data_IF_174697789521
#
_entry.id   IF_174697789521
#
_cell.length_a   1.000
_cell.length_b   1.000
_cell.length_c   1.000
_cell.angle_alpha   90.00
_cell.angle_beta   90.00
_cell.angle_gamma   90.00
#
_symmetry.space_group_name_H-M   'P 1'
#
loop_
_entity.id
_entity.type
_entity.pdbx_description
1 polymer ?
#
# COMPACT_ATOMS: atom_id res chain seq x y z
N UNK A 1 3.88 -3.66 8.18
CA UNK A 1 4.86 -2.56 6.98
C UNK A 1 4.69 -2.69 5.75
N UNK A 2 4.66 -1.65 4.99
CA UNK A 2 4.57 -1.82 3.59
C UNK A 2 6.16 -0.94 2.69
N UNK A 3 6.47 -1.63 1.81
CA UNK A 3 7.72 -1.56 0.88
C UNK A 3 7.48 -1.26 -0.22
N UNK A 4 7.26 0.23 -0.27
CA UNK A 4 7.02 0.41 -1.91
C UNK A 4 8.45 0.29 -3.01
N UNK A 5 8.60 -0.72 -4.14
CA UNK A 5 9.69 -0.63 -5.09
C UNK A 5 9.18 0.28 -6.12
N UNK A 6 9.38 1.60 -6.34
CA UNK A 6 9.53 1.91 -7.54
C UNK A 6 10.28 2.61 -8.43
N UNK A 7 10.41 2.44 -10.02
CA UNK A 7 10.80 3.26 -10.89
C UNK A 7 10.19 3.02 -12.18
N UNK A 8 11.31 3.16 -13.24
CA UNK A 8 10.65 2.87 -14.65
C UNK A 8 10.82 1.63 -14.91
N UNK A 9 9.61 1.60 -15.73
CA UNK A 9 9.97 0.16 -16.71
C UNK A 9 11.16 -0.66 -17.14
N UNK A 10 11.60 -1.94 -16.70
CA UNK A 10 12.86 -2.20 -16.68
C UNK A 10 13.37 -1.86 -15.72
N UNK A 11 13.31 -1.40 -15.13
CA UNK A 11 14.16 -1.03 -13.38
C UNK A 11 14.97 -2.03 -12.83
N UNK A 12 14.23 -3.46 -12.81
CA UNK A 12 14.19 -4.73 -12.42
C UNK A 12 13.51 -4.83 -10.98
N UNK A 13 12.04 -4.01 -10.65
CA UNK A 13 11.97 -4.32 -9.55
C UNK A 13 11.12 -5.93 -9.93
N UNK A 14 10.56 -6.05 -10.48
CA UNK A 14 9.38 -7.49 -10.95
C UNK A 14 10.91 -8.44 -10.64
N UNK A 15 12.11 -8.42 -11.43
CA UNK A 15 12.90 -9.28 -10.99
C UNK A 15 13.44 -9.15 -9.50
N UNK A 16 13.69 -8.39 -8.75
CA UNK A 16 13.76 -8.63 -7.66
C UNK A 16 12.69 -9.45 -6.47
N UNK A 17 11.56 -9.02 -6.97
CA UNK A 17 10.19 -9.57 -5.97
C UNK A 17 10.29 -11.11 -6.83
N UNK A 18 10.71 -10.98 -8.05
CA UNK A 18 10.86 -12.74 -8.68
C UNK A 18 12.11 -13.44 -7.57
N UNK A 19 13.07 -12.60 -7.26
CA UNK A 19 13.98 -13.29 -6.41
C UNK A 19 13.58 -13.80 -5.10
N UNK A 20 12.79 -12.48 -4.39
CA UNK A 20 12.32 -12.59 -2.92
C UNK A 20 11.46 -14.34 -3.08
N UNK A 21 11.04 -14.40 -4.41
CA UNK A 21 10.24 -15.33 -4.26
C UNK A 21 10.41 -16.95 -4.74
N UNK A 22 11.74 -16.49 -4.92
CA UNK A 22 12.54 -17.37 -5.91
C UNK A 22 12.47 -18.38 -7.02
N UNK A 23 11.79 -17.26 -7.40
CA UNK A 23 11.42 -17.88 -8.69
C UNK A 23 12.65 -17.27 -9.90
N UNK A 24 13.42 -16.75 -9.63
CA UNK A 24 14.84 -16.28 -10.13
C UNK A 24 15.38 -16.73 -9.25
N UNK A 25 16.88 -17.15 -9.03
CA UNK A 25 18.06 -17.36 -8.52
C UNK A 25 18.90 -16.09 -8.30
N UNK A 26 19.74 -15.18 -7.30
CA UNK A 26 20.17 -14.35 -7.53
C UNK A 26 21.74 -15.00 -7.65
N UNK A 27 22.50 -13.93 -8.82
CA UNK A 27 23.91 -14.43 -9.18
C UNK A 27 24.86 -14.20 -8.07
N UNK A 28 24.38 -13.58 -7.45
CA UNK A 28 25.26 -12.99 -6.12
C UNK A 28 24.28 -12.13 -5.14
N UNK A 29 24.93 -12.49 -3.49
CA UNK A 29 24.08 -11.66 -2.24
C UNK A 29 23.52 -12.66 -1.88
N UNK A 30 22.56 -12.42 -0.45
CA UNK A 30 21.48 -13.23 0.27
C UNK A 30 20.44 -12.93 0.21
N UNK A 31 19.29 -13.53 0.62
CA UNK A 31 17.84 -12.96 0.49
C UNK A 31 17.49 -13.45 1.71
N UNK A 32 17.30 -12.78 3.20
CA UNK A 32 16.32 -13.47 4.28
C UNK A 32 15.33 -13.13 4.53
N UNK A 33 14.64 -13.81 4.94
CA UNK A 33 12.85 -13.87 5.46
C UNK A 33 13.17 -14.20 6.58
N UNK A 34 12.56 -13.19 7.80
CA UNK A 34 12.57 -13.65 9.14
C UNK A 34 13.56 -13.92 9.77
N UNK A 35 15.10 -13.60 9.72
CA UNK A 35 16.36 -13.89 9.44
C UNK A 35 16.72 -14.97 8.99
N UNK A 36 16.14 -16.04 8.42
CA UNK A 36 16.30 -17.38 7.55
C UNK A 36 16.60 -16.84 6.02
N UNK A 37 17.98 -17.88 5.75
CA UNK A 37 18.51 -17.49 3.92
C UNK A 37 17.44 -18.30 3.33
N UNK A 38 16.84 -17.69 2.58
CA UNK A 38 15.72 -18.15 1.63
C UNK A 38 16.48 -19.36 0.59
N UNK A 39 17.70 -18.85 0.33
CA UNK A 39 18.59 -20.21 -0.31
C UNK A 39 18.64 -21.40 0.51
N UNK A 40 18.39 -21.82 1.83
CA UNK A 40 18.94 -23.27 2.65
C UNK A 40 17.17 -23.88 2.23
N UNK A 41 15.95 -22.97 2.00
CA UNK A 41 14.55 -23.69 2.15
C UNK A 41 14.67 -23.91 0.73
N UNK A 42 13.96 -25.03 0.85
CA UNK A 42 13.19 -25.67 -0.25
C UNK A 42 12.26 -24.69 -0.82
N UNK A 43 12.05 -24.53 -2.25
CA UNK A 43 11.28 -23.17 -2.80
C UNK A 43 10.12 -23.25 -3.16
N UNK A 44 9.48 -24.68 -2.84
CA UNK A 44 8.00 -24.74 -2.62
C UNK A 44 7.63 -24.91 -1.34
N UNK A 45 8.29 -24.94 -0.78
CA UNK A 45 8.03 -24.74 1.11
C UNK A 45 7.70 -23.02 0.89
N UNK A 46 9.38 -22.60 0.78
CA UNK A 46 9.13 -21.07 0.68
C UNK A 46 8.03 -20.15 0.50
N UNK A 47 7.86 -20.72 -0.68
CA UNK A 47 6.30 -20.13 -1.82
C UNK A 47 4.95 -20.34 -1.06
N UNK A 48 5.41 -21.51 -0.54
CA UNK A 48 3.57 -21.74 0.51
C UNK A 48 3.32 -20.85 1.59
N UNK A 49 4.80 -19.87 1.85
CA UNK A 49 4.46 -19.23 3.04
C UNK A 49 4.68 -17.58 2.64
N UNK A 50 4.52 -17.73 1.47
CA UNK A 50 4.32 -16.42 1.17
C UNK A 50 3.47 -16.00 -0.16
N UNK A 51 2.43 -15.05 0.58
CA UNK A 51 1.61 -14.85 -0.79
C UNK A 51 1.90 -13.94 -2.09
N UNK A 52 1.90 -14.68 -3.41
CA UNK A 52 1.90 -13.62 -4.16
C UNK A 52 0.92 -13.05 -4.98
N UNK A 53 0.77 -11.90 -5.70
CA UNK A 53 -0.04 -10.98 -6.16
C UNK A 53 0.70 -10.86 -7.87
N UNK A 54 0.64 -11.93 -8.53
CA UNK A 54 1.24 -11.31 -9.98
C UNK A 54 0.73 -10.73 -10.85
N UNK A 55 0.89 -10.04 -11.98
CA UNK A 55 0.36 -8.96 -13.02
C UNK A 55 -0.76 -9.16 -13.66
N UNK A 56 -1.57 -8.46 -13.49
CA UNK A 56 -2.86 -9.24 -14.22
C UNK A 56 -3.79 -10.50 -13.41
N UNK A 57 -3.68 -10.01 -12.25
CA UNK A 57 -4.63 -10.73 -11.29
C UNK A 57 -4.56 -12.01 -11.39
N UNK A 58 -4.12 -12.95 -12.15
CA UNK A 58 -3.22 -14.45 -12.04
C UNK A 58 -4.22 -15.42 -12.39
N UNK A 59 -5.45 -15.08 -12.17
CA UNK A 59 -6.93 -16.28 -11.49
C UNK A 59 -6.61 -17.10 -12.87
N UNK A 60 -6.97 -18.56 -12.40
CA UNK A 60 -7.36 -19.32 -12.88
C UNK A 60 -9.09 -19.27 -13.49
N UNK A 61 -8.89 -19.23 -14.85
CA UNK A 61 -9.62 -19.10 -15.36
C UNK A 61 -11.07 -19.90 -15.93
N UNK A 62 -11.03 -21.33 -15.63
CA UNK A 62 -11.73 -22.56 -15.58
C UNK A 62 -12.10 -22.67 -14.56
N UNK A 63 -11.53 -22.26 -12.72
CA UNK A 63 -11.97 -22.45 -11.59
C UNK A 63 -13.00 -21.65 -11.13
N UNK A 64 -13.70 -21.59 -9.89
CA UNK A 64 -14.40 -21.11 -9.80
C UNK A 64 -13.99 -20.05 -8.38
N UNK A 65 -14.42 -19.47 -8.26
CA UNK A 65 -13.69 -17.86 -7.08
C UNK A 65 -13.00 -18.80 -5.30
N UNK A 66 -13.86 -19.61 -5.13
CA UNK A 66 -13.76 -20.27 -4.31
C UNK A 66 -12.64 -21.06 -4.23
N UNK A 67 -12.41 -21.87 -5.40
CA UNK A 67 -11.44 -22.84 -6.02
C UNK A 67 -10.20 -22.13 -6.14
N UNK A 68 -9.91 -20.96 -6.51
CA UNK A 68 -9.15 -19.93 -6.90
C UNK A 68 -8.42 -19.51 -5.39
N UNK A 69 -9.25 -18.88 -4.47
CA UNK A 69 -8.67 -19.00 -3.30
C UNK A 69 -8.06 -20.14 -2.65
N UNK A 70 -9.09 -21.10 -2.12
CA UNK A 70 -8.58 -22.15 -1.91
C UNK A 70 -6.99 -23.29 -2.07
N UNK A 71 -6.41 -22.66 -3.61
CA UNK A 71 -5.48 -22.92 -4.35
C UNK A 71 -4.32 -23.41 -2.88
N UNK A 72 -3.91 -22.72 -2.68
CA UNK A 72 -2.63 -22.81 -1.26
C UNK A 72 -3.17 -23.40 -0.21
N UNK A 73 -4.19 -23.51 0.64
CA UNK A 73 -4.72 -24.05 1.63
C UNK A 73 -4.75 -25.82 1.20
N UNK A 74 -5.06 -25.94 -0.35
CA UNK A 74 -5.38 -27.54 -0.48
C UNK A 74 -3.95 -27.87 -0.79
N UNK A 75 -2.94 -27.20 -1.23
CA UNK A 75 -1.45 -27.85 -1.45
C UNK A 75 -1.07 -28.13 -0.14
N UNK A 76 -1.50 -27.16 0.73
CA UNK A 76 -0.58 -27.66 2.02
C UNK A 76 -1.67 -28.47 3.26
N UNK A 77 -2.48 -29.45 1.94
CA UNK A 77 -3.24 -30.63 2.95
C UNK A 77 -4.38 -29.63 4.10
N UNK A 78 -4.78 -29.06 3.93
CA UNK A 78 -6.19 -28.05 5.02
C UNK A 78 -6.76 -29.14 4.55
N UNK A 79 -7.69 -29.19 6.25
CA UNK A 79 -9.11 -30.21 6.21
C UNK A 79 -10.11 -29.65 5.22
N UNK A 80 -10.81 -30.07 5.01
CA UNK A 80 -11.88 -29.16 3.58
C UNK A 80 -13.22 -28.44 4.33
N UNK A 81 -13.23 -28.91 5.69
CA UNK A 81 -14.03 -27.49 6.63
C UNK A 81 -13.32 -26.19 6.71
N UNK A 82 -12.20 -26.69 7.17
CA UNK A 82 -11.23 -25.48 7.51
C UNK A 82 -10.96 -24.78 6.39
N UNK A 83 -10.85 -25.34 5.09
CA UNK A 83 -10.71 -24.51 3.74
C UNK A 83 -11.92 -23.82 3.28
N UNK A 84 -13.23 -23.95 3.51
CA UNK A 84 -14.39 -23.22 3.40
C UNK A 84 -14.62 -22.09 3.96
N UNK A 85 -14.37 -22.57 5.17
CA UNK A 85 -14.67 -21.32 6.62
C UNK A 85 -13.50 -19.96 6.27
N UNK A 86 -12.41 -20.52 5.56
CA UNK A 86 -11.13 -19.57 5.11
C UNK A 86 -11.68 -18.49 3.84
N UNK A 87 -12.06 -19.46 3.02
CA UNK A 87 -12.71 -19.13 1.87
C UNK A 87 -13.77 -18.05 2.05
N UNK A 88 -14.98 -18.59 3.10
CA UNK A 88 -16.01 -17.57 3.07
C UNK A 88 -15.33 -16.22 3.78
N UNK A 89 -14.63 -16.51 4.80
CA UNK A 89 -13.99 -15.58 5.53
C UNK A 89 -13.44 -14.50 5.01
N UNK A 90 -12.42 -14.61 4.06
CA UNK A 90 -11.77 -13.76 2.81
C UNK A 90 -12.78 -13.21 1.69
N UNK A 91 -13.62 -13.75 1.48
CA UNK A 91 -14.72 -13.17 0.67
C UNK A 91 -15.49 -12.52 1.18
N UNK A 92 -15.56 -12.40 2.58
CA UNK A 92 -16.37 -11.23 3.51
C UNK A 92 -15.73 -10.00 3.35
N UNK A 93 -14.13 -9.99 3.97
CA UNK A 93 -13.08 -9.59 4.34
C UNK A 93 -12.75 -8.48 2.67
N UNK A 94 -13.12 -8.84 1.90
CA UNK A 94 -12.81 -8.22 0.51
C UNK A 94 -14.46 -7.58 0.10
N UNK A 95 -15.29 -7.54 0.77
CA UNK A 95 -16.95 -7.37 0.84
C UNK A 95 -17.82 -7.59 -0.92
N UNK A 96 -17.15 -9.41 -0.65
CA UNK A 96 -17.78 -10.28 -1.96
C UNK A 96 -18.52 -11.38 -0.91
N UNK A 97 -19.75 -11.05 -1.39
CA UNK A 97 -20.75 -12.00 0.00
C UNK A 97 -20.67 -13.67 -0.54
N UNK A 98 -20.36 -14.35 0.23
CA UNK A 98 -19.47 -15.96 -0.31
C UNK A 98 -20.71 -16.36 -0.92
N UNK A 99 -22.29 -15.95 -0.83
CA UNK A 99 -23.35 -16.37 -1.17
C UNK A 99 -23.33 -16.22 -3.07
N UNK A 100 -22.77 -15.31 -3.39
CA UNK A 100 -23.04 -14.55 -4.72
C UNK A 100 -21.71 -14.80 -5.14
N UNK A 101 -20.80 -15.08 -4.82
CA UNK A 101 -19.24 -15.12 -5.72
C UNK A 101 -18.36 -16.01 -5.44
N UNK A 102 -18.42 -16.91 -4.58
CA UNK A 102 -18.15 -18.33 -4.43
C UNK A 102 -17.55 -18.99 -5.43
N UNK A 103 -18.96 -19.22 -6.30
CA UNK A 103 -18.92 -20.44 -7.39
C UNK A 103 -18.91 -19.94 -8.93
N UNK A 104 -18.78 -18.34 -8.76
CA UNK A 104 -18.47 -17.88 -10.04
C UNK A 104 -16.77 -17.97 -10.70
N UNK A 105 -17.50 -17.38 -12.04
CA UNK A 105 -15.73 -17.64 -13.00
C UNK A 105 -15.56 -16.09 -13.08
N UNK A 106 -13.87 -16.87 -13.14
CA UNK A 106 -13.64 -14.98 -13.27
C UNK A 106 -13.80 -14.15 -14.12
N UNK A 107 -14.52 -14.76 -15.39
CA UNK A 107 -14.76 -13.97 -16.57
C UNK A 107 -16.39 -13.18 -16.32
N UNK A 108 -17.21 -13.79 -14.91
CA UNK A 108 -18.34 -13.26 -14.10
C UNK A 108 -18.09 -11.91 -13.78
N UNK A 109 -16.90 -11.47 -13.33
CA UNK A 109 -16.06 -10.63 -12.86
C UNK A 109 -15.82 -9.50 -13.03
N UNK A 110 -16.17 -8.14 -12.28
CA UNK A 110 -15.35 -6.74 -12.44
C UNK A 110 -13.96 -6.76 -12.78
N UNK A 111 -13.28 -6.04 -13.63
CA UNK A 111 -11.73 -6.04 -12.73
C UNK A 111 -11.41 -5.82 -11.53
N UNK A 112 -12.00 -4.76 -10.64
CA UNK A 112 -11.66 -5.12 -9.21
C UNK A 112 -12.22 -5.78 -8.51
N UNK A 113 -13.31 -6.21 -8.89
CA UNK A 113 -13.86 -7.70 -8.13
C UNK A 113 -12.35 -9.18 -8.14
N UNK A 114 -11.97 -9.16 -9.67
CA UNK A 114 -11.02 -10.20 -9.87
C UNK A 114 -9.74 -9.79 -8.88
N UNK A 115 -9.45 -8.60 -8.76
CA UNK A 115 -8.28 -8.20 -7.90
C UNK A 115 -8.37 -8.44 -6.55
N UNK A 116 -9.77 -8.49 -5.74
CA UNK A 116 -9.86 -8.70 -4.79
C UNK A 116 -9.64 -10.09 -4.54
N UNK A 117 -10.11 -10.74 -5.49
CA UNK A 117 -9.73 -12.83 -5.68
C UNK A 117 -8.58 -12.83 -5.29
N UNK A 118 -7.68 -11.85 -5.97
CA UNK A 118 -6.20 -12.83 -6.54
C UNK A 118 -5.87 -11.98 -5.28
N UNK A 119 -5.79 -11.17 -4.33
CA UNK A 119 -5.09 -11.14 -3.17
C UNK A 119 -5.98 -12.07 -1.81
N UNK A 120 -7.55 -12.06 -1.83
CA UNK A 120 -7.92 -13.04 -1.10
C UNK A 120 -6.76 -14.84 -1.30
N UNK A 121 -6.83 -14.93 -2.79
CA UNK A 121 -6.07 -16.45 -3.06
C UNK A 121 -4.37 -16.18 -2.01
N UNK A 122 -3.93 -15.20 -2.48
CA UNK A 122 -2.38 -14.74 -1.92
C UNK A 122 -2.64 -14.78 -0.34
N UNK A 123 -3.23 -14.64 0.29
CA UNK A 123 -3.77 -14.37 1.88
C UNK A 123 -4.31 -15.83 2.73
N UNK A 124 -4.67 -16.98 1.43
CA UNK A 124 -5.61 -17.64 1.93
C UNK A 124 -4.99 -18.60 3.02
N UNK A 125 -3.48 -18.95 2.91
CA UNK A 125 -2.88 -19.85 3.49
C UNK A 125 -1.91 -19.28 4.53
N UNK A 126 -2.60 -17.98 5.23
CA UNK A 126 -2.07 -17.00 6.33
C UNK A 126 -0.64 -16.85 5.99
N UNK A 127 -0.09 -16.05 5.05
CA UNK A 127 1.72 -16.14 4.38
C UNK A 127 1.88 -14.94 5.76
N UNK A 128 3.70 -15.50 5.73
CA UNK A 128 3.72 -14.29 6.70
C UNK A 128 4.03 -12.70 6.04
N UNK A 129 4.24 -13.01 4.78
CA UNK A 129 4.36 -11.54 3.47
C UNK A 129 3.64 -11.52 2.21
N UNK A 130 3.22 -10.78 2.08
CA UNK A 130 2.92 -10.32 1.13
C UNK A 130 3.60 -9.77 -0.43
N UNK A 131 3.76 -10.33 -1.31
CA UNK A 131 4.33 -9.68 -2.70
C UNK A 131 3.41 -9.19 -3.92
N UNK A 132 3.57 -8.06 -4.27
CA UNK A 132 2.17 -7.66 -5.33
C UNK A 132 3.25 -7.30 -6.21
N UNK A 133 2.83 -7.41 -7.18
CA UNK A 133 4.05 -7.04 -9.10
C UNK A 133 2.35 -6.06 -9.48
N UNK A 134 2.71 -4.56 -9.50
CA UNK A 134 1.89 -3.83 -10.29
C UNK A 134 0.27 -4.09 -9.90
N UNK A 135 -0.08 -4.25 -8.70
CA UNK A 135 -1.36 -4.79 -8.42
C UNK A 135 -2.78 -4.06 -8.75
N UNK A 136 -2.14 -2.91 -8.49
CA UNK A 136 -3.57 -1.66 -9.14
C UNK A 136 -3.64 -1.11 -10.85
N UNK A 137 -2.43 -1.49 -11.51
CA UNK A 137 -1.99 -0.60 -12.62
C UNK A 137 -3.39 -0.82 -13.66
N UNK A 138 -4.07 -2.16 -14.05
CA UNK A 138 -5.17 -2.28 -14.77
C UNK A 138 -6.94 -1.66 -14.16
N UNK A 139 -6.84 -0.94 -13.24
CA UNK A 139 -7.80 -0.57 -12.81
C UNK A 139 -8.13 0.88 -12.86
N UNK A 140 -9.51 1.04 -12.98
CA UNK A 140 -9.54 2.97 -13.35
C UNK A 140 -9.35 4.03 -11.86
N UNK A 141 -9.62 4.60 -12.23
CA UNK A 141 -8.88 5.83 -11.02
C UNK A 141 -9.60 5.41 -9.54
N UNK A 142 -11.07 5.41 -10.05
CA UNK A 142 -12.18 5.15 -8.75
C UNK A 142 -11.80 4.57 -7.68
N UNK A 143 -11.85 2.62 -8.89
CA UNK A 143 -11.99 1.65 -7.84
C UNK A 143 -10.47 1.68 -7.92
N UNK A 144 -9.62 1.87 -7.96
CA UNK A 144 -7.73 2.02 -8.12
C UNK A 144 -7.99 2.88 -6.57
N UNK A 145 -8.17 3.96 -6.00
CA UNK A 145 -8.12 4.28 -4.94
C UNK A 145 -8.31 3.54 -3.51
N UNK A 146 -10.25 3.53 -3.89
CA UNK A 146 -10.74 1.79 -3.21
C UNK A 146 -9.71 0.79 -2.69
N UNK A 147 -9.24 0.34 -4.00
CA UNK A 147 -8.31 -1.13 -3.72
C UNK A 147 -6.86 -0.76 -2.93
N UNK A 148 -6.70 0.94 -2.64
CA UNK A 148 -5.68 0.98 -1.83
C UNK A 148 -5.71 1.08 -0.79
N UNK A 149 -7.05 1.81 -0.49
CA UNK A 149 -7.46 2.32 0.76
C UNK A 149 -7.81 0.66 2.14
N UNK A 150 -8.65 -0.12 0.88
CA UNK A 150 -8.80 -1.39 1.31
C UNK A 150 -7.37 -2.36 1.24
N UNK A 151 -6.56 -2.25 0.71
CA UNK A 151 -5.01 -2.94 1.11
C UNK A 151 -4.60 -2.16 2.50
N UNK A 152 -4.71 -0.93 2.87
CA UNK A 152 -4.06 -0.74 4.01
C UNK A 152 -4.72 -0.70 5.29
N UNK A 153 -6.28 -0.88 5.15
CA UNK A 153 -6.94 -1.08 6.33
C UNK A 153 -6.36 -2.41 6.84
N UNK A 154 -6.32 -3.31 5.67
CA UNK A 154 -6.17 -5.04 5.45
C UNK A 154 -4.73 -5.45 6.17
N UNK A 155 -3.59 -4.24 5.88
CA UNK A 155 -1.97 -4.61 5.91
C UNK A 155 -2.39 -4.17 7.60
N UNK A 156 -3.36 -3.36 7.71
CA UNK A 156 -3.22 -2.65 9.06
C UNK A 156 -4.08 -3.59 10.20
N UNK A 157 -4.97 -4.38 10.25
CA UNK A 157 -5.44 -5.77 10.55
C UNK A 157 -4.63 -6.41 10.84
N UNK A 158 -4.20 -7.07 9.74
CA UNK A 158 -3.25 -8.19 9.52
C UNK A 158 -1.75 -8.28 10.16
N UNK A 159 -1.14 -7.21 10.18
CA UNK A 159 0.21 -6.97 11.01
C UNK A 159 0.80 -7.61 9.93
N UNK A 160 0.84 -7.59 8.60
CA UNK A 160 1.76 -8.14 7.28
C UNK A 160 2.58 -7.70 6.91
N UNK A 161 3.45 -8.08 6.50
CA UNK A 161 4.56 -7.18 5.46
C UNK A 161 4.21 -7.32 4.43
N UNK A 162 4.12 -5.95 3.62
CA UNK A 162 3.73 -5.93 1.94
C UNK A 162 4.98 -5.72 1.23
N UNK A 163 5.27 -6.69 0.37
CA UNK A 163 5.91 -5.52 -0.57
C UNK A 163 5.74 -5.69 -2.30
N UNK A 164 5.45 -4.05 -2.39
CA UNK A 164 4.49 -3.60 -3.25
C UNK A 164 5.22 -3.49 -4.79
N UNK A 165 4.93 -3.43 -6.27
CA UNK A 165 6.15 -3.03 -6.94
C UNK A 165 4.90 -2.21 -7.70
N UNK A 166 5.55 -0.93 -7.99
CA UNK A 166 4.93 -0.09 -9.02
C UNK A 166 5.42 1.30 -9.63
N UNK A 167 5.41 1.37 -10.79
CA UNK A 167 5.60 2.54 -11.43
C UNK A 167 4.78 4.15 -11.40
N UNK A 168 3.83 3.76 -10.30
CA UNK A 168 3.23 5.10 -9.86
C UNK A 168 4.18 5.71 -8.66
N UNK A 169 4.77 7.19 -8.74
CA UNK A 169 4.94 7.03 -7.40
C UNK A 169 4.44 7.64 -6.46
N UNK A 170 2.79 8.48 -6.68
CA UNK A 170 1.89 8.52 -6.02
C UNK A 170 1.18 7.30 -5.40
N UNK A 171 1.28 6.22 -5.79
CA UNK A 171 0.93 4.95 -5.08
C UNK A 171 1.93 4.87 -4.08
N UNK A 172 3.40 4.85 -4.28
CA UNK A 172 3.98 4.32 -3.46
C UNK A 172 4.14 5.41 -2.42
N UNK A 173 4.03 7.02 -2.32
CA UNK A 173 3.55 7.99 -1.49
C UNK A 173 2.62 7.32 -0.66
N UNK A 174 1.52 6.84 -1.04
CA UNK A 174 0.23 6.88 -0.73
C UNK A 174 0.50 5.74 0.09
N UNK A 175 1.05 4.57 -0.01
CA UNK A 175 0.71 3.11 0.61
C UNK A 175 1.93 2.73 1.22
N UNK A 176 3.53 3.01 0.78
CA UNK A 176 4.60 2.95 1.69
C UNK A 176 4.79 3.54 2.56
N UNK A 177 5.24 2.49 3.65
CA UNK A 177 5.75 3.26 5.04
C UNK A 177 7.46 3.06 4.76
N UNK A 178 7.96 2.53 3.62
CA UNK A 178 9.02 2.77 2.96
C UNK A 178 9.09 2.78 1.56
N UNK A 179 9.67 3.64 0.92
CA UNK A 179 9.70 3.71 -0.54
C UNK A 179 11.33 3.25 -1.15
N UNK A 180 11.31 2.39 -1.86
CA UNK A 180 12.89 1.83 -2.59
C UNK A 180 12.61 2.05 -3.70
N UNK A 181 13.66 3.20 -4.47
CA UNK A 181 13.80 3.63 -6.18
C UNK A 181 14.48 3.20 -6.49
N UNK A 182 13.99 2.11 -7.70
CA UNK A 182 14.97 1.28 -8.35
C UNK A 182 15.46 2.15 -10.09
N UNK A 183 16.49 1.74 -10.61
CA UNK A 183 16.70 2.73 -11.89
C UNK A 183 17.63 1.54 -12.16
N UNK A 184 17.54 1.23 -13.63
CA UNK A 184 18.88 0.18 -14.52
C UNK A 184 19.44 -0.64 -13.57
N UNK A 185 18.68 -1.64 -12.76
CA UNK A 185 18.75 -2.06 -11.89
C UNK A 185 19.74 -2.08 -10.50
N UNK A 186 19.65 -0.97 -10.55
CA UNK A 186 20.14 -0.64 -9.05
C UNK A 186 19.42 0.48 -8.26
N UNK A 187 19.60 -0.11 -6.80
CA UNK A 187 19.08 0.41 -5.75
C UNK A 187 19.42 2.26 -5.51
N UNK A 188 18.61 2.99 -6.16
CA UNK A 188 19.04 4.56 -5.75
C UNK A 188 18.82 5.27 -4.48
N UNK A 189 17.93 5.28 -3.93
CA UNK A 189 17.56 5.69 -2.66
C UNK A 189 16.13 4.48 -1.72
N UNK A 190 16.43 4.52 -0.72
CA UNK A 190 15.50 3.93 0.75
C UNK A 190 15.56 4.87 1.46
N UNK A 191 14.44 5.28 1.39
CA UNK A 191 13.65 6.20 2.84
C UNK A 191 12.22 6.22 3.01
N UNK A 192 12.02 7.05 4.20
CA UNK A 192 10.24 7.11 4.05
C UNK A 192 9.55 8.32 2.65
N UNK A 193 8.51 7.98 2.59
CA UNK A 193 7.98 8.87 1.62
C UNK A 193 8.22 10.73 1.91
N UNK A 194 8.32 10.86 3.40
CA UNK A 194 8.79 12.08 3.65
C UNK A 194 10.25 12.70 3.70
N UNK A 195 11.26 11.65 3.49
CA UNK A 195 11.88 11.68 3.17
C UNK A 195 12.57 11.88 1.48
N UNK A 196 12.10 11.08 0.58
CA UNK A 196 12.07 10.60 -0.94
C UNK A 196 11.62 12.20 -0.98
N UNK A 197 10.00 12.94 -0.66
CA UNK A 197 9.64 14.28 -1.08
C UNK A 197 10.35 15.50 -0.47
N UNK A 198 11.48 15.27 0.92
CA UNK A 198 12.30 16.04 1.56
C UNK A 198 13.44 16.37 0.69
N UNK A 199 13.78 14.81 0.78
CA UNK A 199 15.50 14.96 0.32
C UNK A 199 15.34 14.11 -0.65
N UNK A 200 15.51 14.65 -1.86
CA UNK A 200 15.35 13.36 -3.23
C UNK A 200 16.81 13.07 -2.97
N UNK A 201 17.29 11.72 -3.83
CA UNK A 201 18.77 11.94 -4.13
C UNK A 201 18.38 12.46 -5.71
N UNK A 202 19.96 13.28 -5.80
CA UNK A 202 19.82 13.85 -7.14
C UNK A 202 19.57 12.98 -8.54
N UNK A 203 19.10 13.35 -9.49
CA UNK A 203 19.12 12.37 -11.00
C UNK A 203 17.71 12.42 -10.92
N UNK A 204 17.61 10.95 -10.88
CA UNK A 204 16.12 10.12 -11.06
C UNK A 204 15.33 10.20 -10.23
N UNK A 205 15.32 10.22 -8.89
CA UNK A 205 14.58 10.29 -7.61
C UNK A 205 14.04 11.50 -7.46
N UNK A 206 15.26 12.40 -7.76
CA UNK A 206 14.29 14.06 -7.84
C UNK A 206 13.66 14.38 -9.39
N UNK A 207 13.99 13.70 -10.23
CA UNK A 207 13.38 13.75 -11.38
C UNK A 207 11.53 13.29 -10.98
N UNK A 208 11.40 12.09 -10.66
CA UNK A 208 10.32 11.35 -10.08
C UNK A 208 9.75 12.27 -9.55
N UNK A 209 10.11 12.97 -8.03
CA UNK A 209 8.97 13.82 -7.40
C UNK A 209 9.03 15.36 -8.04
N UNK A 210 9.54 15.71 -9.08
CA UNK A 210 9.74 16.72 -9.40
C UNK A 210 8.23 17.28 -10.49
N UNK A 211 7.68 16.89 -10.63
CA UNK A 211 6.75 17.07 -11.46
C UNK A 211 5.37 17.30 -11.05
N UNK A 212 5.22 17.50 -9.71
CA UNK A 212 4.41 17.07 -8.66
C UNK A 212 4.05 18.27 -7.83
N UNK A 213 3.53 18.60 -7.46
CA UNK A 213 2.50 19.54 -6.27
C UNK A 213 3.28 18.94 -4.91
N UNK A 214 4.82 19.13 -4.84
CA UNK A 214 5.70 18.26 -3.92
C UNK A 214 5.32 19.19 -2.41
N UNK A 215 5.04 20.55 -2.26
CA UNK A 215 4.46 21.19 -1.08
C UNK A 215 3.22 20.56 -0.38
N UNK A 216 2.36 19.91 -1.63
CA UNK A 216 1.10 19.64 -1.14
C UNK A 216 1.05 18.09 -0.80
N UNK A 217 2.16 17.54 -1.16
CA UNK A 217 2.15 15.71 -0.99
C UNK A 217 2.56 15.69 0.10
N UNK A 218 3.83 16.84 0.65
CA UNK A 218 4.62 16.51 2.12
C UNK A 218 3.20 17.26 3.06
N UNK A 219 2.43 18.18 2.72
CA UNK A 219 1.00 17.91 3.75
C UNK A 219 0.10 17.10 4.08
N UNK A 220 0.21 16.36 2.76
CA UNK A 220 -0.86 15.21 3.03
C UNK A 220 -0.15 14.06 3.43
N UNK A 221 1.15 13.74 3.78
CA UNK A 221 1.82 13.04 4.73
C UNK A 221 1.43 13.45 5.98
N UNK A 222 1.33 14.86 6.46
CA UNK A 222 1.44 15.34 8.18
C UNK A 222 -0.13 15.66 8.48
N UNK A 223 -0.70 14.53 10.00
CA UNK A 223 -1.48 14.68 10.57
C UNK A 223 -1.09 16.43 11.01
N UNK A 224 -2.63 17.11 11.38
CA UNK A 224 -3.06 18.60 11.71
C UNK A 224 -2.07 18.52 13.23
N UNK A 225 -2.57 17.43 13.79
CA UNK A 225 -2.14 17.13 15.09
C UNK A 225 -0.32 17.45 15.37
N UNK A 226 0.20 17.29 14.80
CA UNK A 226 1.72 17.28 14.41
C UNK A 226 2.11 18.74 14.29
N UNK A 227 1.55 19.58 14.15
CA UNK A 227 1.42 21.07 13.81
C UNK A 227 0.86 22.08 14.35
N UNK A 228 -0.08 21.37 14.81
CA UNK A 228 -1.44 22.23 15.28
C UNK A 228 -0.76 23.15 16.69
N UNK A 229 -0.67 24.38 16.84
CA UNK A 229 0.11 24.85 17.84
C UNK A 229 -1.01 25.68 19.73
N UNK A 230 -1.12 25.61 20.37
CA UNK A 230 -1.78 26.46 21.46
C UNK A 230 -2.06 27.37 21.19
N UNK A 231 -3.78 27.54 21.26
CA UNK A 231 -4.51 28.81 20.83
C UNK A 231 -5.84 28.86 20.61
N UNK A 232 -6.54 30.28 20.60
CA UNK A 232 -7.97 29.68 19.78
C UNK A 232 -8.21 30.34 17.99
N UNK A 233 -9.55 29.65 17.64
CA UNK A 233 -9.51 30.49 16.52
C UNK A 233 -11.06 30.26 16.70
N UNK A 234 -11.67 31.15 15.55
CA UNK A 234 -13.44 30.65 15.58
C UNK A 234 -13.63 29.65 14.41
N UNK A 235 -14.91 29.72 14.25
CA UNK A 235 -15.18 28.26 13.84
C UNK A 235 -15.53 27.15 14.14
N UNK A 236 -16.27 26.20 12.66
CA UNK A 236 -16.31 24.84 13.56
C UNK A 236 -14.70 24.37 12.99
N UNK A 237 -14.48 23.32 13.63
CA UNK A 237 -13.35 22.66 13.99
C UNK A 237 -12.77 21.76 13.00
N UNK A 238 -10.96 21.40 13.02
CA UNK A 238 -10.88 20.87 11.82
C UNK A 238 -10.88 18.97 12.75
N UNK A 239 -10.75 17.98 12.75
CA UNK A 239 -10.04 17.02 13.50
C UNK A 239 -8.66 16.93 13.50
N UNK A 240 -8.07 16.44 14.45
CA UNK A 240 -6.57 16.57 14.80
C UNK A 240 -5.98 15.59 13.90
N UNK A 241 -6.62 14.38 13.47
CA UNK A 241 -6.27 13.26 12.51
C UNK A 241 -6.14 13.79 11.05
N UNK A 242 -7.07 14.60 10.70
CA UNK A 242 -7.20 15.17 9.17
C UNK A 242 -5.27 15.70 8.84
N UNK A 243 -5.15 16.24 7.34
CA UNK A 243 -3.87 16.39 6.95
C UNK A 243 -3.79 17.99 6.95
N UNK A 244 -2.55 18.27 6.97
CA UNK A 244 -2.23 19.69 6.86
C UNK A 244 -2.69 20.06 5.38
N UNK A 245 -2.84 19.22 4.37
CA UNK A 245 -3.39 19.55 2.83
C UNK A 245 -5.11 19.49 3.03
N UNK A 246 -5.25 19.05 3.94
CA UNK A 246 -7.30 19.29 4.00
C UNK A 246 -6.96 20.08 5.02
N UNK A 247 -6.25 20.80 5.96
CA UNK A 247 -6.19 21.97 7.13
C UNK A 247 -6.38 23.44 6.06
N UNK A 248 -5.00 23.11 4.75
CA UNK A 248 -4.75 24.35 3.58
C UNK A 248 -6.05 24.74 2.94
N UNK A 249 -7.21 23.49 2.63
CA UNK A 249 -8.17 23.50 1.65
C UNK A 249 -8.92 23.88 2.36
N UNK A 250 -9.49 23.67 3.75
CA UNK A 250 -10.20 24.51 4.60
C UNK A 250 -9.91 25.74 4.76
N UNK A 251 -8.97 26.43 5.15
CA UNK A 251 -8.37 27.79 5.27
C UNK A 251 -9.11 28.47 4.23
N UNK A 252 -8.66 28.16 2.97
CA UNK A 252 -8.64 28.80 1.55
C UNK A 252 -10.17 28.50 1.26
N UNK A 253 -10.85 27.76 1.33
CA UNK A 253 -12.19 27.52 1.10
C UNK A 253 -12.76 28.66 1.96
N UNK A 254 -12.80 28.70 3.65
CA UNK A 254 -13.55 29.38 4.01
C UNK A 254 -13.12 30.79 4.72
N UNK A 255 -11.48 31.38 3.77
CA UNK A 255 -11.53 32.69 3.59
C UNK A 255 -10.69 33.34 5.23
N UNK A 256 -10.14 32.20 5.89
CA UNK A 256 -9.71 32.09 7.56
C UNK A 256 -8.40 32.00 7.33
N UNK A 257 -7.31 32.61 8.20
CA UNK A 257 -5.95 32.56 8.52
C UNK A 257 -5.49 31.24 9.77
N UNK A 258 -6.35 30.57 10.36
CA UNK A 258 -6.14 29.57 11.16
C UNK A 258 -7.83 28.88 10.97
N UNK A 259 -7.79 27.37 11.79
CA UNK A 259 -8.65 26.68 11.82
C UNK A 259 -8.49 26.07 13.66
N UNK A 260 -9.78 26.15 14.77
CA UNK A 260 -9.92 25.27 15.61
C UNK A 260 -9.46 24.02 15.62
N UNK A 261 -9.31 23.07 16.08
CA UNK A 261 -8.78 21.75 16.54
C UNK A 261 -9.26 21.23 16.77
N UNK A 262 -9.82 20.05 16.86
CA UNK A 262 -10.50 19.17 17.74
C UNK A 262 -9.79 17.62 17.35
N UNK A 263 -9.53 17.70 19.03
CA UNK A 263 -9.14 16.61 19.68
C UNK A 263 -9.64 15.56 20.21
N UNK A 264 -11.01 15.89 20.38
CA UNK A 264 -12.17 15.31 21.06
C UNK A 264 -12.22 15.60 22.32
N UNK A 265 -11.61 15.84 23.10
CA UNK A 265 -11.33 16.23 24.40
C UNK A 265 -12.31 17.41 24.91
N UNK A 266 -13.03 18.18 23.91
CA UNK A 266 -14.12 19.35 24.49
C UNK A 266 -14.28 20.51 23.81
N UNK A 267 -13.59 21.54 24.35
CA UNK A 267 -14.08 22.87 23.76
C UNK A 267 -11.71 22.94 23.09
N UNK A 268 -11.60 23.23 21.76
CA UNK A 268 -10.42 23.60 21.29
C UNK A 268 -9.61 24.39 21.75
N UNK A 269 -8.48 23.76 22.14
CA UNK A 269 -7.50 24.57 22.73
C UNK A 269 -6.55 24.56 21.89
N UNK A 270 -6.28 24.39 21.15
CA UNK A 270 -5.05 24.35 19.79
C UNK A 270 -6.06 24.65 18.36
N UNK A 271 -5.46 25.12 17.42
CA UNK A 271 -5.47 25.73 16.44
C UNK A 271 -4.23 25.21 15.43
N UNK A 272 -4.82 25.47 14.06
CA UNK A 272 -3.47 25.22 12.84
C UNK A 272 -3.54 26.55 12.24
N UNK A 273 -2.56 27.35 11.69
CA UNK A 273 -2.25 28.56 11.32
C UNK A 273 -2.30 28.14 9.60
N UNK A 274 -2.30 29.25 8.92
CA UNK A 274 -1.69 28.74 7.53
C UNK A 274 -0.23 29.27 7.90
N UNK A 275 -0.01 30.40 8.14
CA UNK A 275 1.72 30.62 8.54
C UNK A 275 2.77 28.98 9.04
N UNK A 276 2.16 28.45 10.27
CA UNK A 276 2.66 26.95 10.31
C UNK A 276 2.27 25.95 9.31
N UNK A 277 1.42 25.88 8.70
CA UNK A 277 1.12 25.08 7.15
C UNK A 277 2.37 25.25 5.98
N UNK A 278 2.98 26.47 5.78
CA UNK A 278 3.04 27.20 5.10
C UNK A 278 4.65 26.73 5.75
N UNK A 279 5.07 27.17 6.78
CA UNK A 279 6.37 26.73 7.34
C UNK A 279 6.87 25.49 7.21
N UNK A 280 5.91 24.20 7.66
CA UNK A 280 5.82 23.03 6.94
C UNK A 280 6.26 22.70 5.45
N UNK A 281 5.45 23.11 4.90
CA UNK A 281 5.55 22.67 3.17
C UNK A 281 6.73 23.60 2.60
N UNK A 282 7.72 24.40 3.48
CA UNK A 282 8.67 24.72 2.58
C UNK A 282 10.50 23.56 2.83
N UNK A 283 10.92 23.65 1.61
CA UNK A 283 12.18 22.49 1.33
C UNK A 283 12.80 22.90 2.57
N UNK A 284 13.15 21.94 3.79
CA UNK A 284 14.34 21.99 4.40
C UNK A 284 15.33 22.10 3.90
N UNK A 285 16.26 23.21 4.48
CA UNK A 285 17.07 24.26 4.55
C UNK A 285 18.65 23.69 4.28
#
# INVERSE_FOLDING_TARGET
TITALVGASGSGKSTLLRMINRLIAPTSGTIRIDGTDTAGVPPEQLRRRIGYVIQGHGLFPHWSVARNIATVPRLLGWRPDRIRARVAELLELFHLAPAEFADKLPHELSGGQQQRVGVARALAAEPAMLLMDEPFGALDPIIRNKAQDDLLALQRRLGITVVIVTHDIEEALKLGDTIAVMDGGRLLQVATPADILGNPAAGVVEQLVAGVDRPLRLLALTPVDAVAEAGHADGAPIEAARTLRDAISELLWRGVDALPVDDGHGRPSRRITLDAIRAHARKPA
#
